data_IF_636463395812
#
_entry.id   IF_636463395812
#
_cell.length_a   1.000
_cell.length_b   1.000
_cell.length_c   1.000
_cell.angle_alpha   90.00
_cell.angle_beta   90.00
_cell.angle_gamma   90.00
#
_symmetry.space_group_name_H-M   'P 1'
#
loop_
_entity.id
_entity.type
_entity.pdbx_description
1 polymer ?
#
# COMPACT_ATOMS: atom_id res chain seq x y z
N UNK A 1 14.48 22.56 -38.13
CA UNK A 1 15.84 21.01 -37.88
C UNK A 1 15.64 21.08 -36.48
N UNK A 2 15.11 19.90 -35.74
CA UNK A 2 16.00 19.75 -34.30
C UNK A 2 17.01 18.79 -34.20
N UNK A 3 17.85 18.67 -33.76
CA UNK A 3 18.74 17.76 -33.75
C UNK A 3 18.63 16.79 -32.49
N UNK A 4 18.99 15.59 -32.79
CA UNK A 4 18.69 14.90 -31.62
C UNK A 4 19.64 14.60 -30.51
N UNK A 5 18.33 14.82 -29.44
CA UNK A 5 19.25 14.91 -28.06
C UNK A 5 19.71 13.49 -28.10
N UNK A 6 21.50 13.62 -27.94
CA UNK A 6 22.06 12.32 -27.42
C UNK A 6 21.72 11.52 -26.43
N UNK A 7 21.50 10.05 -26.28
CA UNK A 7 21.26 9.22 -25.58
C UNK A 7 22.18 9.46 -24.56
N UNK A 8 22.02 9.65 -23.38
CA UNK A 8 22.76 9.75 -22.26
C UNK A 8 22.95 8.47 -21.55
N UNK A 9 24.00 7.29 -21.96
CA UNK A 9 24.05 6.34 -20.94
C UNK A 9 23.92 6.82 -19.91
N UNK A 10 23.17 5.76 -19.50
CA UNK A 10 23.22 5.43 -17.60
C UNK A 10 24.25 5.33 -16.99
N UNK A 11 24.16 6.13 -15.97
CA UNK A 11 25.60 6.46 -15.39
C UNK A 11 24.98 4.79 -14.34
N UNK A 12 26.41 3.97 -14.35
CA UNK A 12 26.43 2.96 -13.49
C UNK A 12 26.29 3.48 -12.18
N UNK A 13 25.35 4.04 -11.54
CA UNK A 13 25.86 3.58 -10.08
C UNK A 13 25.79 2.81 -9.24
N UNK A 14 27.38 2.59 -8.62
CA UNK A 14 27.98 1.07 -7.98
C UNK A 14 27.29 2.00 -6.55
N UNK A 15 25.81 0.96 -6.30
CA UNK A 15 25.39 1.26 -5.23
C UNK A 15 26.27 1.00 -4.17
N UNK A 16 26.92 1.78 -2.76
CA UNK A 16 27.39 1.70 -1.66
C UNK A 16 25.94 1.54 -1.15
N UNK A 17 25.96 0.28 -0.35
CA UNK A 17 25.46 0.38 0.67
C UNK A 17 25.45 0.88 2.02
N UNK A 18 24.95 2.37 2.19
CA UNK A 18 25.08 2.40 3.82
C UNK A 18 24.03 1.75 4.42
N UNK A 19 25.39 0.58 5.60
CA UNK A 19 23.80 -0.32 6.53
C UNK A 19 23.41 0.82 7.28
N UNK A 20 22.04 0.47 6.88
CA UNK A 20 21.14 1.01 7.90
C UNK A 20 21.89 0.84 9.59
N UNK A 21 21.63 2.67 9.89
CA UNK A 21 22.40 2.58 11.48
C UNK A 21 20.84 2.60 12.11
N UNK A 22 19.96 1.26 12.47
CA UNK A 22 19.32 0.96 13.38
C UNK A 22 19.70 2.35 14.75
N UNK A 23 18.53 3.23 14.56
CA UNK A 23 17.94 4.13 15.71
C UNK A 23 17.91 3.54 16.99
N UNK A 24 18.37 3.67 18.34
CA UNK A 24 18.22 3.58 19.20
C UNK A 24 16.15 3.15 19.37
N UNK A 25 15.63 1.74 19.60
CA UNK A 25 14.55 2.08 19.84
C UNK A 25 14.02 1.51 18.30
N UNK A 26 14.35 1.97 17.07
CA UNK A 26 13.45 1.43 16.26
C UNK A 26 13.26 -0.10 16.00
N UNK A 27 12.55 -0.36 15.17
CA UNK A 27 12.03 -1.68 15.38
C UNK A 27 13.14 -2.94 14.34
N UNK A 28 13.42 -3.49 14.78
CA UNK A 28 13.69 -4.50 13.76
C UNK A 28 13.62 -5.14 12.58
N UNK A 29 14.24 -5.19 11.55
CA UNK A 29 13.60 -5.47 10.29
C UNK A 29 13.02 -6.78 9.49
N UNK A 30 11.95 -7.24 9.00
CA UNK A 30 11.89 -8.79 8.62
C UNK A 30 11.27 -9.12 9.97
N UNK A 31 10.15 -8.13 10.41
CA UNK A 31 9.29 -8.68 11.59
C UNK A 31 7.71 -8.26 11.03
N UNK A 32 6.36 -9.54 11.29
CA UNK A 32 5.54 -8.53 11.89
C UNK A 32 5.18 -9.11 13.24
N UNK A 33 4.59 -7.92 13.86
CA UNK A 33 3.69 -7.40 14.78
C UNK A 33 2.67 -7.58 14.61
N UNK A 34 2.16 -8.24 15.60
CA UNK A 34 0.42 -8.12 16.01
C UNK A 34 0.25 -7.35 16.78
N UNK A 35 -1.36 -6.76 16.80
CA UNK A 35 -1.60 -5.73 17.35
C UNK A 35 -1.66 -4.28 16.87
N UNK A 36 -2.29 -3.09 16.99
CA UNK A 36 -2.94 -1.92 17.01
C UNK A 36 -1.58 -0.86 16.24
N UNK A 37 -1.70 -0.32 15.26
CA UNK A 37 -0.71 0.03 14.24
C UNK A 37 -0.13 1.28 15.20
N UNK A 38 -1.07 2.34 15.61
CA UNK A 38 -0.74 3.22 16.30
C UNK A 38 -0.10 3.14 17.62
N UNK A 39 -0.64 2.16 18.18
CA UNK A 39 0.48 1.75 19.34
C UNK A 39 1.63 0.99 19.20
N UNK A 40 1.67 0.08 18.04
CA UNK A 40 3.35 -0.14 17.86
C UNK A 40 3.81 1.04 17.73
N UNK A 41 3.58 2.16 16.53
CA UNK A 41 4.32 3.07 16.10
C UNK A 41 5.06 4.07 17.18
N UNK A 42 4.21 4.21 18.06
CA UNK A 42 3.96 5.28 18.92
C UNK A 42 5.80 5.48 19.04
N UNK A 43 5.94 4.35 20.08
CA UNK A 43 7.41 3.85 20.21
C UNK A 43 8.61 4.37 20.02
N UNK A 44 8.46 4.52 18.28
CA UNK A 44 9.02 4.27 16.75
C UNK A 44 9.60 5.80 17.19
N UNK A 45 11.13 5.69 16.47
CA UNK A 45 11.85 6.96 15.93
C UNK A 45 11.46 7.74 14.79
N UNK A 46 11.31 9.20 14.78
CA UNK A 46 11.16 9.46 13.53
C UNK A 46 12.09 9.30 12.35
N UNK A 47 11.53 9.11 11.42
CA UNK A 47 12.32 8.92 10.18
C UNK A 47 13.34 7.37 10.72
N UNK A 48 12.52 6.75 10.72
CA UNK A 48 13.31 5.25 11.22
C UNK A 48 13.07 4.37 9.87
N UNK A 49 11.88 4.51 8.79
CA UNK A 49 11.45 3.55 8.01
C UNK A 49 12.14 4.79 6.63
N UNK A 50 12.20 3.85 5.62
CA UNK A 50 12.46 4.40 4.45
C UNK A 50 11.11 4.65 3.56
N UNK A 51 10.09 4.18 3.76
CA UNK A 51 9.26 3.65 2.50
C UNK A 51 7.67 3.53 3.36
N UNK A 52 6.79 3.71 2.84
CA UNK A 52 5.60 3.33 3.51
C UNK A 52 4.77 2.73 2.13
N UNK A 53 4.08 0.87 2.14
CA UNK A 53 3.16 0.74 1.28
C UNK A 53 2.19 -0.09 1.35
N UNK A 54 0.96 0.81 1.46
CA UNK A 54 -0.28 0.34 2.46
C UNK A 54 -1.64 0.52 1.99
N UNK A 55 -2.10 -0.82 1.98
CA UNK A 55 -3.64 -0.48 1.86
C UNK A 55 -4.51 -1.03 3.43
N UNK A 56 -5.26 0.47 3.63
CA UNK A 56 -5.76 0.59 4.80
C UNK A 56 -7.21 0.41 4.68
N UNK A 57 -7.99 -0.39 5.73
CA UNK A 57 -9.54 0.00 6.06
C UNK A 57 -10.32 0.76 4.96
N UNK A 58 -10.71 -0.16 4.33
CA UNK A 58 -12.49 0.80 3.83
C UNK A 58 -13.10 1.27 4.43
N UNK A 59 -13.54 1.07 5.28
CA UNK A 59 -14.59 1.18 6.12
C UNK A 59 -15.95 1.25 5.30
N UNK A 60 -16.13 -0.39 4.39
CA UNK A 60 -17.17 -0.86 3.73
C UNK A 60 -18.22 -1.41 4.60
N UNK A 61 -17.70 -1.72 5.71
CA UNK A 61 -18.85 -2.38 6.58
C UNK A 61 -20.00 -1.08 7.45
N UNK A 62 -19.55 -0.23 7.51
CA UNK A 62 -19.98 0.48 8.38
C UNK A 62 -21.36 1.34 8.17
N UNK A 63 -22.02 0.92 6.49
CA UNK A 63 -22.81 2.16 6.08
C UNK A 63 -24.17 1.93 6.21
N UNK A 64 -25.09 0.44 6.48
CA UNK A 64 -26.35 0.23 6.70
C UNK A 64 -26.42 -0.82 8.13
N UNK A 65 -26.57 0.58 9.12
CA UNK A 65 -27.48 -0.18 10.52
C UNK A 65 -28.83 -1.00 10.21
N UNK A 66 -29.25 -1.27 8.89
CA UNK A 66 -30.45 -2.22 8.48
C UNK A 66 -29.57 -3.72 7.96
N UNK A 67 -29.63 -4.45 9.19
CA UNK A 67 -29.95 -5.71 9.13
C UNK A 67 -31.61 -5.22 8.81
N UNK A 68 -31.35 -5.54 7.17
CA UNK A 68 -32.54 -5.69 6.73
C UNK A 68 -33.15 -7.35 6.46
N UNK A 69 -34.31 -7.11 7.38
CA UNK A 69 -34.99 -8.14 7.42
C UNK A 69 -35.27 -9.25 6.04
N UNK A 70 -34.80 -8.69 4.94
CA UNK A 70 -35.25 -9.30 3.80
C UNK A 70 -33.75 -9.60 3.31
N UNK A 71 -32.82 -9.89 3.42
CA UNK A 71 -31.37 -10.20 2.99
C UNK A 71 -30.98 -9.45 1.81
N UNK A 72 -31.65 -8.23 1.31
CA UNK A 72 -30.94 -7.30 0.50
C UNK A 72 -30.16 -5.82 1.03
N UNK A 73 -29.13 -6.58 2.28
CA UNK A 73 -28.26 -5.43 2.02
C UNK A 73 -27.07 -5.54 1.18
N UNK A 74 -26.41 -4.05 1.13
CA UNK A 74 -25.35 -4.23 0.12
C UNK A 74 -24.54 -4.81 0.26
N UNK A 75 -24.35 -5.94 0.60
CA UNK A 75 -23.41 -7.22 0.29
C UNK A 75 -23.73 -7.92 -0.40
N UNK A 76 -23.71 -7.55 -1.56
CA UNK A 76 -23.93 -8.07 -2.65
C UNK A 76 -22.31 -8.53 -3.61
N UNK A 77 -21.63 -9.01 -2.99
CA UNK A 77 -20.83 -10.48 -3.25
C UNK A 77 -20.80 -11.31 -2.09
N UNK A 78 -21.73 -12.78 -1.90
CA UNK A 78 -21.70 -13.60 -0.86
C UNK A 78 -20.44 -14.20 -0.59
N UNK A 79 -19.15 -13.30 -1.05
CA UNK A 79 -17.33 -13.46 -0.49
C UNK A 79 -17.29 -12.81 0.14
N UNK A 80 -17.66 -11.22 0.42
CA UNK A 80 -17.40 -10.63 1.28
C UNK A 80 -18.40 -9.82 2.51
N UNK A 81 -18.55 -10.67 3.57
CA UNK A 81 -19.34 -10.18 4.44
C UNK A 81 -18.20 -9.88 5.61
N UNK A 82 -17.89 -8.38 5.44
CA UNK A 82 -16.77 -7.44 6.10
C UNK A 82 -17.44 -7.23 7.57
N UNK A 83 -18.42 -8.06 8.03
CA UNK A 83 -18.68 -7.69 9.76
C UNK A 83 -17.29 -8.29 10.33
N UNK A 84 -16.04 -7.52 9.77
CA UNK A 84 -15.02 -7.45 10.35
C UNK A 84 -14.94 -6.12 11.61
N UNK A 85 -14.91 -6.01 12.84
CA UNK A 85 -14.99 -4.89 14.23
C UNK A 85 -14.51 -3.76 13.39
N UNK A 86 -13.05 -3.86 12.74
CA UNK A 86 -11.94 -2.84 12.39
C UNK A 86 -12.80 -2.12 11.10
N UNK A 87 -13.45 -2.48 10.52
CA UNK A 87 -14.09 -1.83 9.27
C UNK A 87 -15.64 -1.38 9.49
N UNK A 88 -16.01 -1.07 10.92
CA UNK A 88 -16.99 -0.34 11.46
C UNK A 88 -17.51 1.13 12.14
N UNK A 89 -16.38 2.00 11.42
CA UNK A 89 -16.09 3.31 11.87
C UNK A 89 -17.40 4.28 11.23
N UNK A 90 -17.99 4.82 12.46
CA UNK A 90 -18.67 6.12 11.61
C UNK A 90 -18.06 7.28 10.81
N UNK A 91 -18.42 8.20 9.84
CA UNK A 91 -17.77 8.76 9.43
C UNK A 91 -16.50 9.93 9.93
N UNK A 92 -16.74 10.11 11.26
CA UNK A 92 -15.93 11.49 11.63
C UNK A 92 -14.82 10.41 12.50
N UNK A 93 -15.35 9.04 13.02
CA UNK A 93 -14.38 8.09 13.53
C UNK A 93 -13.25 7.87 12.42
N UNK A 94 -13.60 7.30 11.55
CA UNK A 94 -13.12 7.03 10.12
C UNK A 94 -12.28 8.36 9.79
N UNK A 95 -12.47 9.20 9.57
CA UNK A 95 -11.41 10.22 9.24
C UNK A 95 -10.51 10.56 10.14
N UNK A 96 -10.92 10.82 11.43
CA UNK A 96 -10.16 10.52 12.77
C UNK A 96 -9.27 9.84 12.77
N UNK A 97 -9.33 8.39 12.79
CA UNK A 97 -8.54 7.37 12.78
C UNK A 97 -7.52 7.46 11.05
N UNK A 98 -8.03 7.76 10.30
CA UNK A 98 -7.13 8.06 8.92
C UNK A 98 -6.25 9.20 9.22
N UNK A 99 -6.15 10.19 10.12
CA UNK A 99 -5.59 11.26 9.88
C UNK A 99 -4.22 10.96 11.40
N UNK A 100 -4.71 10.16 11.63
CA UNK A 100 -3.98 9.28 13.42
C UNK A 100 -2.59 8.55 12.92
N UNK A 101 -2.83 7.90 11.95
CA UNK A 101 -2.10 6.93 11.65
C UNK A 101 -1.54 7.55 10.45
N UNK A 102 -1.90 8.24 9.47
CA UNK A 102 -1.00 8.78 8.34
C UNK A 102 -0.14 10.04 8.73
N UNK A 103 -0.59 10.60 10.32
CA UNK A 103 0.29 10.95 10.87
C UNK A 103 1.81 10.42 11.62
N UNK A 104 1.49 9.30 11.80
CA UNK A 104 2.42 8.27 12.53
C UNK A 104 3.45 8.07 11.15
N UNK A 105 2.51 7.41 10.47
CA UNK A 105 3.19 7.37 9.25
C UNK A 105 4.35 8.18 8.67
N UNK A 106 3.93 9.34 8.62
CA UNK A 106 4.43 10.54 8.26
C UNK A 106 5.67 10.84 8.78
N UNK A 107 5.48 10.83 10.68
CA UNK A 107 7.08 10.63 11.95
C UNK A 107 7.84 9.58 11.24
N UNK A 108 7.39 8.46 11.37
CA UNK A 108 8.19 7.35 11.27
C UNK A 108 8.74 7.20 9.98
N UNK A 109 8.44 7.72 8.73
CA UNK A 109 8.84 7.75 7.21
C UNK A 109 9.59 9.07 7.10
N UNK A 110 11.10 8.49 6.62
CA UNK A 110 12.34 9.48 5.86
C UNK A 110 11.26 10.76 5.67
N UNK A 111 12.23 11.82 5.49
CA UNK A 111 11.46 13.04 4.76
C UNK A 111 12.13 12.71 3.60
N UNK A 112 11.18 12.42 2.04
CA UNK A 112 11.33 12.01 1.08
C UNK A 112 11.33 10.56 0.96
N UNK A 113 10.78 10.25 1.61
CA UNK A 113 10.12 8.49 1.97
C UNK A 113 9.05 8.45 0.99
N UNK A 114 8.77 7.34 0.10
CA UNK A 114 7.44 7.56 -0.58
C UNK A 114 6.45 6.67 0.27
N UNK A 115 5.25 7.31 0.14
CA UNK A 115 4.10 6.58 0.79
C UNK A 115 2.88 6.19 -0.51
N UNK A 116 3.06 4.90 -0.77
CA UNK A 116 1.92 4.73 -1.58
C UNK A 116 0.53 3.75 -0.84
N UNK A 117 -0.53 4.65 -1.07
CA UNK A 117 -1.79 4.66 0.05
C UNK A 117 -2.94 4.05 -1.45
N UNK A 118 -2.56 2.45 -1.08
CA UNK A 118 -4.08 1.96 -1.60
C UNK A 118 -5.70 2.20 -1.06
N UNK A 119 -6.49 2.18 -2.14
CA UNK A 119 -7.82 2.33 -1.72
C UNK A 119 -8.91 2.83 -2.80
N UNK A 120 -10.11 2.18 -2.41
CA UNK A 120 -11.41 2.43 -3.53
C UNK A 120 -11.90 4.22 -3.48
N UNK A 121 -13.21 3.81 -4.25
CA UNK A 121 -14.18 5.37 -3.85
C UNK A 121 -14.30 5.35 -3.02
N UNK A 122 -14.45 4.48 -1.85
CA UNK A 122 -15.19 4.65 -0.17
C UNK A 122 -14.04 5.26 0.82
N UNK A 123 -12.54 5.51 0.24
CA UNK A 123 -12.03 5.96 1.40
C UNK A 123 -11.06 7.17 0.48
N UNK A 124 -10.27 6.65 -0.54
CA UNK A 124 -9.24 7.18 -1.60
C UNK A 124 -9.09 8.77 -1.14
N UNK A 125 -10.71 9.69 -1.50
CA UNK A 125 -10.66 10.68 -2.13
C UNK A 125 -10.28 11.18 -0.58
N UNK A 126 -11.09 10.60 0.87
CA UNK A 126 -10.52 11.42 2.02
C UNK A 126 -9.11 11.07 2.37
N UNK A 127 -8.30 9.91 2.03
CA UNK A 127 -6.69 9.68 2.06
C UNK A 127 -5.97 10.72 1.72
N UNK A 128 -6.72 11.27 0.51
CA UNK A 128 -6.05 12.07 -0.70
C UNK A 128 -5.86 13.44 -0.22
N UNK A 129 -7.09 13.53 0.72
CA UNK A 129 -7.46 15.58 1.20
C UNK A 129 -6.39 14.96 2.31
N UNK A 130 -6.11 14.18 3.16
CA UNK A 130 -5.62 13.96 4.12
C UNK A 130 -3.94 14.05 3.84
N UNK A 131 -3.65 13.93 3.52
CA UNK A 131 -2.18 13.73 2.70
C UNK A 131 -1.64 14.93 1.86
N UNK A 132 -2.32 15.20 1.26
CA UNK A 132 -2.13 16.76 0.40
C UNK A 132 -2.54 18.00 1.53
N UNK A 133 -4.08 18.44 2.26
CA UNK A 133 -4.60 19.22 2.95
C UNK A 133 -3.96 19.32 4.63
N UNK A 134 -3.98 18.48 4.82
CA UNK A 134 -3.90 18.50 6.48
C UNK A 134 -2.25 17.92 6.73
N UNK A 135 -1.78 16.74 5.81
CA UNK A 135 -0.21 16.77 6.49
C UNK A 135 0.58 18.00 5.52
N UNK A 136 -0.01 18.23 4.82
CA UNK A 136 1.00 19.29 3.44
C UNK A 136 2.14 17.87 2.89
N UNK A 137 1.44 16.52 2.08
CA UNK A 137 2.26 15.93 1.76
C UNK A 137 2.28 16.31 -0.02
N UNK A 138 3.08 16.11 -0.92
CA UNK A 138 3.30 16.24 -2.11
C UNK A 138 2.81 15.03 -2.19
N UNK A 139 1.49 14.92 -3.58
CA UNK A 139 1.20 14.10 -4.54
C UNK A 139 1.66 14.31 -5.64
N UNK A 140 2.37 12.36 -6.28
CA UNK A 140 3.41 12.71 -7.04
C UNK A 140 2.18 12.10 -8.48
N UNK A 141 1.27 11.06 -8.00
CA UNK A 141 0.77 10.28 -8.65
C UNK A 141 -0.70 9.71 -7.91
N UNK A 142 -2.07 9.80 -9.00
CA UNK A 142 -2.74 8.96 -8.46
C UNK A 142 -2.50 7.62 -9.70
N UNK A 143 -2.33 6.30 -9.32
CA UNK A 143 -2.31 5.54 -10.08
C UNK A 143 -3.62 4.83 -10.04
N UNK A 144 -3.92 4.54 -11.39
CA UNK A 144 -5.12 3.49 -11.03
C UNK A 144 -4.43 1.75 -11.40
N UNK A 145 -4.83 0.88 -10.60
CA UNK A 145 -4.79 -0.44 -11.33
C UNK A 145 -6.34 -0.48 -11.36
N UNK A 146 -6.28 -1.44 -12.91
CA UNK A 146 -7.44 -1.85 -13.71
C UNK A 146 -7.26 -3.40 -13.24
N UNK A 147 -8.60 -3.44 -12.74
CA UNK A 147 -8.93 -5.59 -12.79
C UNK A 147 -9.60 -6.13 -14.19
N UNK A 148 -8.67 -6.79 -15.05
CA UNK A 148 -9.42 -7.11 -15.96
C UNK A 148 -10.66 -8.59 -15.95
N UNK A 149 -10.67 -8.54 -14.77
CA UNK A 149 -11.44 -9.90 -14.21
C UNK A 149 -11.94 -9.43 -13.15
N UNK A 150 -12.75 -8.40 -12.91
CA UNK A 150 -13.48 -7.98 -11.17
C UNK A 150 -14.91 -8.59 -12.04
N UNK A 151 -15.22 -8.29 -10.51
CA UNK A 151 -16.86 -9.62 -9.98
C UNK A 151 -17.91 -8.52 -10.90
N UNK A 152 -18.54 -8.92 -11.47
CA UNK A 152 -20.08 -8.40 -11.89
C UNK A 152 -20.82 -7.66 -11.41
N UNK A 153 -21.07 -6.98 -11.28
CA UNK A 153 -21.96 -6.16 -10.50
C UNK A 153 -23.50 -6.44 -10.66
N UNK A 154 -23.89 -7.31 -9.91
CA UNK A 154 -25.41 -8.10 -9.71
C UNK A 154 -26.17 -7.04 -9.68
N UNK A 155 -26.50 -6.21 -9.41
CA UNK A 155 -27.49 -5.23 -8.69
C UNK A 155 -27.87 -4.41 -9.80
N UNK A 156 -27.10 -4.72 -10.74
CA UNK A 156 -27.41 -3.93 -12.32
C UNK A 156 -27.83 -2.19 -12.14
N UNK A 157 -27.07 -1.64 -10.53
CA UNK A 157 -27.95 -0.15 -10.10
C UNK A 157 -26.31 0.77 -10.86
N UNK A 158 -25.13 0.55 -10.76
CA UNK A 158 -23.78 0.68 -10.71
C UNK A 158 -22.85 -0.02 -12.23
N UNK A 159 -21.61 0.68 -12.11
CA UNK A 159 -21.13 0.40 -13.42
C UNK A 159 -20.65 -1.15 -12.20
N UNK A 160 -19.35 -1.87 -12.86
CA UNK A 160 -19.02 -3.19 -12.17
C UNK A 160 -17.52 -2.33 -11.77
N UNK A 161 -17.23 -2.33 -10.16
CA UNK A 161 -15.91 -1.69 -9.95
C UNK A 161 -14.73 -2.87 -10.23
N UNK A 162 -14.19 -1.79 -11.42
CA UNK A 162 -13.11 -2.66 -11.99
C UNK A 162 -11.75 -2.21 -11.96
N UNK A 163 -11.65 -0.80 -11.09
CA UNK A 163 -10.41 -0.08 -10.34
C UNK A 163 -10.46 0.06 -9.16
N UNK A 164 -8.95 -0.01 -8.58
CA UNK A 164 -8.74 0.65 -7.53
C UNK A 164 -7.92 1.59 -7.64
N UNK A 165 -7.44 2.22 -6.63
CA UNK A 165 -6.36 3.87 -7.11
C UNK A 165 -5.47 4.09 -6.35
N UNK A 166 -4.25 4.33 -6.24
CA UNK A 166 -3.21 3.96 -5.48
C UNK A 166 -2.44 5.49 -5.58
N UNK A 167 -2.67 6.46 -4.78
CA UNK A 167 -2.16 7.74 -4.03
C UNK A 167 -0.66 7.55 -3.65
N UNK A 168 0.10 7.82 -4.74
CA UNK A 168 1.60 7.79 -4.73
C UNK A 168 1.95 9.52 -3.80
N UNK A 169 2.56 9.66 -2.74
CA UNK A 169 3.01 10.69 -2.18
C UNK A 169 4.38 10.75 -1.95
N UNK A 170 4.70 11.47 -1.75
CA UNK A 170 6.34 11.89 -0.59
C UNK A 170 6.32 12.37 0.85
N UNK A 171 7.04 11.75 1.47
CA UNK A 171 6.59 12.55 2.86
C UNK A 171 7.92 13.23 2.97
N UNK A 172 7.29 14.14 2.67
CA UNK A 172 7.59 16.49 2.50
C UNK A 172 6.68 17.00 1.62
N UNK A 173 6.85 18.33 2.30
CA UNK A 173 5.62 19.24 1.79
C UNK A 173 6.55 19.19 0.43
N UNK A 174 5.62 19.87 -0.36
CA UNK A 174 5.95 20.50 -2.38
C UNK A 174 6.60 21.04 -2.15
N UNK A 175 7.57 22.22 -2.09
CA UNK A 175 8.80 23.03 -1.44
C UNK A 175 9.67 22.67 -1.03
N UNK A 176 10.03 21.84 -0.49
CA UNK A 176 10.68 20.78 -0.26
C UNK A 176 10.98 19.06 -0.66
N UNK A 177 10.40 18.56 -1.51
CA UNK A 177 10.60 17.44 -1.97
C UNK A 177 11.33 17.46 -2.92
N UNK A 178 12.45 16.57 -2.94
CA UNK A 178 13.78 16.65 -3.49
C UNK A 178 14.03 15.35 -3.66
N UNK A 179 14.55 14.52 -4.22
CA UNK A 179 15.46 13.07 -4.62
C UNK A 179 14.22 11.86 -3.53
N UNK A 180 13.10 12.45 -3.95
CA UNK A 180 12.08 10.78 -3.64
C UNK A 180 12.82 9.17 -4.73
N UNK A 181 12.68 8.04 -4.19
CA UNK A 181 13.02 7.12 -5.06
C UNK A 181 11.81 6.81 -6.10
N UNK A 182 11.99 7.24 -7.50
CA UNK A 182 11.65 6.65 -8.53
C UNK A 182 12.52 6.13 -9.42
N UNK A 183 12.34 4.67 -9.05
CA UNK A 183 13.56 3.92 -10.67
C UNK A 183 13.03 3.79 -12.02
N UNK A 184 13.46 5.04 -12.81
CA UNK A 184 12.70 5.35 -14.07
C UNK A 184 12.96 4.83 -15.39
N UNK A 185 14.34 3.94 -15.15
CA UNK A 185 14.75 3.34 -16.09
C UNK A 185 14.45 1.56 -15.87
N UNK A 186 13.69 0.93 -14.31
CA UNK A 186 13.50 -0.12 -14.24
C UNK A 186 11.99 0.36 -15.24
N UNK A 187 10.92 0.58 -14.68
CA UNK A 187 9.53 1.17 -15.16
C UNK A 187 9.54 0.96 -16.65
N UNK A 188 10.83 1.59 -17.40
CA UNK A 188 10.61 1.65 -18.57
C UNK A 188 11.20 0.42 -19.34
N UNK A 189 11.80 -0.35 -18.56
CA UNK A 189 12.21 -1.73 -19.00
C UNK A 189 10.70 -3.03 -18.92
N UNK A 190 10.53 -2.85 -17.61
CA UNK A 190 9.12 -3.42 -17.48
C UNK A 190 7.96 -2.98 -18.05
N UNK A 191 8.22 -1.94 -19.03
CA UNK A 191 7.11 -1.43 -20.03
C UNK A 191 6.73 -1.36 -21.40
N UNK A 192 8.19 -2.46 -21.92
CA UNK A 192 9.11 -3.08 -23.21
C UNK A 192 9.60 -1.52 -23.64
N UNK A 193 10.55 -1.08 -23.02
CA UNK A 193 11.49 0.01 -23.54
C UNK A 193 10.86 1.57 -23.37
N UNK A 194 9.14 1.33 -22.94
CA UNK A 194 8.37 2.86 -22.79
C UNK A 194 8.10 3.25 -22.04
N UNK A 195 7.90 4.49 -21.75
CA UNK A 195 7.77 4.84 -20.49
C UNK A 195 6.67 4.41 -19.80
N UNK A 196 6.41 4.39 -18.37
CA UNK A 196 5.09 3.88 -17.81
C UNK A 196 4.12 4.70 -17.38
N UNK A 197 3.14 4.32 -17.58
CA UNK A 197 1.63 5.20 -17.43
C UNK A 197 1.13 4.92 -16.13
N UNK A 198 0.57 5.73 -15.11
CA UNK A 198 -0.17 5.54 -14.24
C UNK A 198 -1.33 4.83 -14.16
N UNK A 199 -1.61 3.28 -15.07
CA UNK A 199 -3.06 2.71 -15.73
C UNK A 199 -2.01 1.30 -15.63
N UNK A 200 -2.53 0.23 -14.31
CA UNK A 200 -1.49 -0.30 -13.69
C UNK A 200 -2.74 -1.82 -14.15
N UNK A 201 -2.98 -2.72 -15.25
CA UNK A 201 -3.17 -4.21 -15.71
C UNK A 201 -2.82 -5.13 -14.74
N UNK A 202 -3.65 -5.56 -13.27
CA UNK A 202 -3.66 -6.70 -12.68
C UNK A 202 -4.44 -7.80 -12.61
N UNK A 203 -4.63 -8.61 -12.89
CA UNK A 203 -6.16 -9.45 -12.24
C UNK A 203 -6.04 -9.26 -10.98
N UNK A 204 -7.29 -9.77 -9.90
CA UNK A 204 -7.44 -10.10 -8.97
C UNK A 204 -6.49 -11.44 -8.13
N UNK A 205 -6.12 -10.86 -7.15
CA UNK A 205 -6.02 -12.58 -6.47
C UNK A 205 -5.71 -13.61 -6.53
N UNK A 206 -5.22 -14.13 -7.43
CA UNK A 206 -5.51 -15.82 -7.31
C UNK A 206 -5.63 -16.54 -6.74
N UNK A 207 -6.50 -18.08 -6.74
CA UNK A 207 -6.58 -18.88 -5.84
C UNK A 207 -5.31 -19.49 -5.35
N UNK A 208 -4.45 -19.86 -6.31
CA UNK A 208 -2.97 -20.35 -5.71
C UNK A 208 -1.99 -19.10 -4.59
N UNK A 209 -2.02 -17.91 -5.00
CA UNK A 209 -1.83 -17.08 -3.81
C UNK A 209 -2.82 -16.74 -2.64
N UNK A 210 -4.13 -17.78 -2.26
CA UNK A 210 -4.59 -17.15 -1.47
C UNK A 210 -4.82 -18.91 -0.88
N UNK A 211 -3.46 -19.61 -1.47
CA UNK A 211 -3.59 -21.24 -0.67
C UNK A 211 -3.08 -21.16 0.98
N UNK A 212 -2.65 -19.99 1.31
CA UNK A 212 -2.16 -20.50 2.73
C UNK A 212 -3.62 -19.34 3.83
N UNK A 213 -4.52 -19.31 3.34
CA UNK A 213 -5.75 -18.71 3.63
C UNK A 213 -6.36 -17.87 3.03
N UNK A 214 -7.73 -17.41 3.49
CA UNK A 214 -8.66 -16.43 2.55
C UNK A 214 -8.40 -15.40 3.71
N UNK A 215 -7.66 -14.01 2.91
CA UNK A 215 -7.87 -12.82 3.64
C UNK A 215 -8.79 -11.44 2.22
N UNK A 216 -9.69 -11.09 2.80
CA UNK A 216 -10.85 -10.55 1.97
C UNK A 216 -10.44 -9.53 0.81
N UNK A 217 -8.82 -8.38 1.42
CA UNK A 217 -8.53 -7.86 0.21
C UNK A 217 -7.48 -7.84 -0.10
N UNK A 218 -6.90 -9.17 -0.24
CA UNK A 218 -5.31 -9.27 -0.47
C UNK A 218 -5.69 -9.18 -1.94
N UNK A 219 -4.18 -7.95 -1.81
CA UNK A 219 -3.86 -7.76 -3.34
C UNK A 219 -3.04 -8.45 -4.08
N UNK A 220 -3.05 -8.67 -5.31
CA UNK A 220 -1.99 -9.43 -6.29
C UNK A 220 -0.75 -9.54 -5.95
N UNK A 221 0.20 -10.27 -6.18
CA UNK A 221 1.75 -10.11 -5.62
C UNK A 221 2.52 -9.42 -6.82
N UNK A 222 1.87 -9.47 -7.94
CA UNK A 222 2.68 -9.21 -8.77
C UNK A 222 2.52 -7.37 -9.07
N UNK A 223 1.22 -6.73 -8.68
CA UNK A 223 0.66 -5.70 -8.57
C UNK A 223 2.07 -4.48 -7.08
N UNK A 224 2.13 -5.22 -5.96
CA UNK A 224 2.55 -5.10 -4.72
C UNK A 224 4.41 -5.43 -5.22
N UNK A 225 4.82 -6.01 -5.95
CA UNK A 225 6.45 -5.91 -6.23
C UNK A 225 6.64 -5.00 -7.96
N UNK A 226 5.63 -4.72 -8.45
CA UNK A 226 5.49 -3.39 -9.55
C UNK A 226 5.76 -2.28 -8.18
N UNK A 227 5.02 -1.50 -7.39
CA UNK A 227 5.14 -0.97 -6.28
C UNK A 227 6.76 -0.63 -5.43
N UNK A 228 6.67 -2.29 -5.07
CA UNK A 228 8.02 -2.61 -4.19
C UNK A 228 9.68 -1.59 -4.94
N UNK A 229 9.15 -2.06 -6.73
CA UNK A 229 10.36 -2.07 -7.65
C UNK A 229 10.54 -0.09 -8.02
N UNK A 230 9.57 0.36 -8.28
CA UNK A 230 9.26 1.42 -8.27
C UNK A 230 9.69 2.61 -7.38
N UNK A 231 9.03 2.31 -6.25
CA UNK A 231 9.13 2.90 -5.04
C UNK A 231 10.48 2.80 -4.07
N UNK A 232 11.47 1.67 -4.06
CA UNK A 232 12.62 1.27 -3.17
C UNK A 232 13.73 1.54 -3.52
N UNK A 233 14.89 1.28 -3.27
CA UNK A 233 15.97 0.07 -3.20
C UNK A 233 16.05 -0.73 -2.60
N UNK A 234 17.04 -1.96 -2.92
CA UNK A 234 17.59 -2.99 -2.32
C UNK A 234 18.29 -2.29 -0.92
N UNK A 235 17.33 -3.50 0.05
CA UNK A 235 18.33 -2.89 1.53
C UNK A 235 17.40 -1.49 1.86
N UNK A 236 16.65 -1.49 1.58
CA UNK A 236 15.95 -0.36 2.37
C UNK A 236 14.25 -1.01 2.86
N UNK A 237 13.63 -0.04 3.93
CA UNK A 237 12.77 -0.73 4.74
C UNK A 237 11.30 -0.20 4.39
N UNK A 238 10.69 -0.91 4.59
CA UNK A 238 9.29 -0.43 4.02
C UNK A 238 8.47 -1.37 4.69
N UNK A 239 7.85 -0.15 5.36
CA UNK A 239 6.61 -0.37 6.63
C UNK A 239 4.80 -0.56 5.59
N UNK A 240 4.36 -1.38 6.63
CA UNK A 240 3.24 -1.57 6.53
C UNK A 240 2.00 -1.55 7.34
N UNK A 241 1.45 -0.66 7.75
CA UNK A 241 0.93 -0.75 8.93
C UNK A 241 -0.79 -1.74 9.29
N UNK A 242 -1.06 -2.33 7.99
CA UNK A 242 -1.93 -3.07 7.68
C UNK A 242 -1.66 -4.17 7.00
N UNK A 243 -0.92 -5.01 7.74
CA UNK A 243 -0.26 -6.06 6.77
C UNK A 243 -0.82 -6.93 5.78
N UNK A 244 -2.14 -7.39 6.92
CA UNK A 244 -3.26 -8.25 6.10
C UNK A 244 -2.40 -9.68 5.83
N UNK A 245 -2.79 -10.44 4.59
CA UNK A 245 -1.97 -11.16 4.35
C UNK A 245 -0.45 -11.35 4.22
N UNK A 246 0.08 -10.16 4.41
CA UNK A 246 1.23 -10.11 4.01
C UNK A 246 1.87 -9.95 2.60
N UNK A 247 1.20 -10.02 1.83
CA UNK A 247 1.94 -9.51 0.47
C UNK A 247 3.06 -8.77 0.45
N UNK A 248 3.20 -7.58 0.90
CA UNK A 248 4.04 -6.55 1.12
C UNK A 248 5.50 -7.30 1.43
N UNK A 249 5.55 -7.95 2.56
CA UNK A 249 6.60 -8.76 3.14
C UNK A 249 7.17 -9.58 2.07
N UNK A 250 6.21 -10.15 1.42
CA UNK A 250 6.64 -11.57 0.64
C UNK A 250 7.57 -10.84 -0.67
N UNK A 251 6.80 -9.49 -1.70
CA UNK A 251 6.96 -8.80 -2.67
C UNK A 251 8.41 -7.77 -1.92
N UNK A 252 8.54 -7.87 -0.77
CA UNK A 252 10.01 -6.90 -0.20
C UNK A 252 11.14 -7.86 -0.31
N UNK A 253 10.99 -9.23 0.32
CA UNK A 253 11.49 -10.06 1.00
C UNK A 253 11.86 -10.94 -0.73
N UNK A 254 11.31 -10.87 -1.64
CA UNK A 254 12.09 -11.60 -3.24
C UNK A 254 12.46 -10.40 -4.02
N UNK A 255 12.68 -9.06 -3.56
CA UNK A 255 13.49 -8.40 -4.24
C UNK A 255 14.30 -7.49 -3.75
N UNK A 256 14.67 -7.83 -1.67
CA UNK A 256 15.94 -7.74 -1.07
C UNK A 256 15.56 -6.35 -0.55
N UNK A 257 14.41 -6.13 -0.53
CA UNK A 257 14.30 -5.07 0.77
C UNK A 257 13.58 -5.83 1.96
N UNK A 258 14.07 -4.81 2.80
CA UNK A 258 13.32 -4.83 4.29
C UNK A 258 12.18 -4.52 4.51
N UNK A 259 11.35 -5.38 5.65
CA UNK A 259 9.79 -5.13 5.63
C UNK A 259 9.21 -5.01 7.04
N UNK A 260 8.63 -4.32 7.18
CA UNK A 260 8.25 -4.52 8.94
C UNK A 260 6.38 -4.20 8.33
N UNK A 261 6.06 -5.39 9.24
CA UNK A 261 3.93 -4.86 9.00
C UNK A 261 3.64 -4.74 10.54
N UNK A 262 2.17 -4.51 10.43
CA UNK A 262 1.55 -4.62 11.63
C UNK A 262 -0.16 -5.06 10.99
N UNK A 263 -0.24 -6.00 12.00
CA UNK A 263 -1.01 -6.60 11.68
C UNK A 263 -2.40 -6.73 13.01
N UNK A 264 -3.25 -6.46 13.01
CA UNK A 264 -4.23 -6.26 14.07
C UNK A 264 -5.09 -7.61 14.69
N UNK A 265 -5.28 -8.49 13.46
CA UNK A 265 -5.80 -9.48 13.45
C UNK A 265 -5.25 -10.72 13.54
N UNK A 266 -5.15 -11.54 14.49
CA UNK A 266 -4.16 -12.74 14.77
C UNK A 266 -4.35 -13.90 13.61
N UNK A 267 -5.34 -14.27 12.95
CA UNK A 267 -6.00 -15.24 11.87
C UNK A 267 -5.00 -14.58 10.85
N UNK A 268 -5.35 -13.35 10.54
CA UNK A 268 -4.53 -12.63 8.96
C UNK A 268 -2.94 -12.64 9.80
N UNK A 269 -2.28 -12.10 10.78
CA UNK A 269 -1.26 -12.44 11.13
C UNK A 269 -0.88 -13.68 10.85
N UNK A 270 -1.28 -15.02 11.15
CA UNK A 270 -0.86 -16.34 10.98
C UNK A 270 -0.86 -16.69 9.22
N UNK A 271 -1.76 -16.26 8.47
CA UNK A 271 -1.93 -16.34 7.17
C UNK A 271 -0.92 -15.70 6.16
N UNK A 272 -0.14 -14.38 7.06
CA UNK A 272 0.82 -13.58 6.72
C UNK A 272 2.07 -14.18 7.06
N UNK A 273 2.40 -14.70 8.05
CA UNK A 273 3.47 -15.63 8.41
C UNK A 273 4.05 -16.89 7.22
N UNK A 274 2.56 -17.56 7.31
CA UNK A 274 2.67 -18.70 6.34
C UNK A 274 2.58 -18.77 5.02
N UNK A 275 2.42 -17.56 4.28
CA UNK A 275 3.00 -17.08 3.58
C UNK A 275 4.58 -16.66 3.26
N UNK A 276 4.93 -15.71 3.93
CA UNK A 276 6.65 -15.10 4.46
C UNK A 276 7.15 -16.44 4.28
N UNK A 277 7.31 -17.19 5.39
CA UNK A 277 8.04 -18.73 5.54
C UNK A 277 8.06 -19.36 4.16
N UNK A 278 6.67 -19.09 3.50
CA UNK A 278 6.78 -20.57 1.99
C UNK A 278 7.54 -19.47 0.92
N UNK A 279 8.25 -18.01 1.12
CA UNK A 279 8.43 -17.41 -0.03
C UNK A 279 9.54 -17.58 0.25
N UNK A 280 10.42 -17.41 1.22
CA UNK A 280 12.25 -17.37 1.75
C UNK A 280 12.26 -18.82 1.82
#
# INVERSE_FOLDING_TARGET
MIEPIERATAPKRRMVRTPLRLTRGAPAPNQLITGDCLEAMRGWPDGCIDHCIVDPPFNIGSGSGRKGKNGLGWAFSSHVTMDEAWDTFTKDEFFAFNVAWLKEVARVVKPNGNILVFGTYHNIYQLGFILQSVLDRRILNSVVWFKPNAQPNITARTLTESTEQIIWAVNETAAKATGWTFNYWDAKEMNGGKQMRNLWDFPVTSKKERAAGKHPSQKPLALLERAVLLASQPGELLLDPFGGAGTLAVAAAKHGREWLMIESVPEYAAIARSRIAAAG
#
